data_IF_278493324021
#
_entry.id   IF_278493324021
#
_cell.length_a   1.000
_cell.length_b   1.000
_cell.length_c   1.000
_cell.angle_alpha   90.00
_cell.angle_beta   90.00
_cell.angle_gamma   90.00
#
_symmetry.space_group_name_H-M   'P 1'
#
loop_
_entity.id
_entity.type
_entity.pdbx_description
1 polymer ?
#
# COMPACT_ATOMS: atom_id res chain seq x y z
N UNK A 1 18.72 23.84 11.57
CA UNK A 1 18.46 23.19 11.09
C UNK A 1 17.26 22.54 10.56
N UNK A 2 16.96 21.91 10.79
CA UNK A 2 16.48 21.25 10.45
C UNK A 2 15.99 21.18 10.08
N UNK A 3 16.54 20.75 9.51
CA UNK A 3 16.13 20.31 7.84
C UNK A 3 15.35 18.76 8.38
N UNK A 4 15.97 18.35 9.11
CA UNK A 4 15.20 16.64 9.60
C UNK A 4 14.14 16.84 9.16
N UNK A 5 13.33 17.46 9.36
CA UNK A 5 11.96 17.07 9.68
C UNK A 5 11.16 16.87 8.38
N UNK A 6 11.84 17.38 7.59
CA UNK A 6 10.60 16.68 6.31
C UNK A 6 10.77 15.30 5.80
N UNK A 7 11.40 14.30 5.94
CA UNK A 7 11.01 13.00 5.92
C UNK A 7 10.09 12.65 7.22
N UNK A 8 9.30 13.21 7.51
CA UNK A 8 8.47 12.49 8.70
C UNK A 8 7.32 11.32 7.59
N UNK A 9 7.04 11.12 6.72
CA UNK A 9 6.04 10.32 5.96
C UNK A 9 7.03 9.14 5.69
N UNK A 10 5.72 8.46 5.63
CA UNK A 10 6.00 7.29 4.46
C UNK A 10 5.93 7.88 3.38
N UNK A 11 7.30 6.94 2.17
CA UNK A 11 7.01 7.62 0.58
C UNK A 11 7.23 6.02 -0.14
N UNK A 12 7.19 5.91 -1.28
CA UNK A 12 6.67 5.01 -1.92
C UNK A 12 8.71 4.04 -2.12
N UNK A 13 9.86 5.25 -1.57
CA UNK A 13 10.98 4.48 -1.90
C UNK A 13 11.32 3.91 -0.72
N UNK A 14 10.59 4.64 1.09
CA UNK A 14 10.73 4.19 2.05
C UNK A 14 10.36 2.61 2.19
N UNK A 15 8.98 2.44 1.60
CA UNK A 15 7.98 1.64 1.57
C UNK A 15 8.67 0.02 0.81
N UNK A 16 9.19 0.48 -0.51
CA UNK A 16 9.75 -0.36 -0.74
C UNK A 16 11.06 -1.18 0.24
N UNK A 17 11.73 -0.48 0.50
CA UNK A 17 12.98 -0.41 1.39
C UNK A 17 12.73 -1.55 2.57
N UNK A 18 11.68 -0.82 3.15
CA UNK A 18 10.80 -1.64 4.27
C UNK A 18 10.56 -3.25 4.49
N UNK A 19 9.25 -2.96 2.65
CA UNK A 19 9.16 -4.33 2.39
C UNK A 19 10.31 -5.50 2.10
N UNK A 20 11.19 -5.01 1.36
CA UNK A 20 12.27 -5.91 0.82
C UNK A 20 13.25 -6.46 2.53
N UNK A 21 13.94 -5.35 3.18
CA UNK A 21 14.37 -5.83 4.49
C UNK A 21 13.47 -6.14 5.21
N UNK A 22 12.44 -6.72 5.37
CA UNK A 22 11.35 -7.08 6.48
C UNK A 22 10.73 -8.43 6.06
N UNK A 23 10.52 -8.54 4.75
CA UNK A 23 9.80 -9.90 4.25
C UNK A 23 10.31 -10.45 3.45
N UNK A 24 10.19 -11.85 3.56
CA UNK A 24 10.87 -12.48 1.84
C UNK A 24 9.88 -12.32 0.75
N UNK A 25 10.07 -11.08 -0.21
CA UNK A 25 9.09 -10.83 -0.85
C UNK A 25 10.38 -10.30 -2.23
N UNK A 26 9.78 -10.14 -3.30
CA UNK A 26 10.18 -9.81 -4.57
C UNK A 26 8.79 -8.57 -4.91
N UNK A 27 9.52 -7.74 -6.13
CA UNK A 27 8.71 -6.52 -6.58
C UNK A 27 9.00 -6.32 -7.71
N UNK A 28 8.28 -6.62 -8.53
CA UNK A 28 8.24 -6.01 -10.53
C UNK A 28 6.84 -4.69 -10.69
N UNK A 29 7.25 -4.99 -11.80
CA UNK A 29 6.23 -3.81 -12.64
C UNK A 29 5.82 -4.73 -13.77
N UNK A 30 4.63 -5.02 -13.62
CA UNK A 30 4.03 -5.97 -14.29
C UNK A 30 3.59 -5.47 -15.67
N UNK A 31 3.00 -4.25 -15.84
CA UNK A 31 2.35 -3.10 -16.57
C UNK A 31 2.88 -2.15 -16.89
N UNK A 32 2.91 -2.85 -18.78
CA UNK A 32 4.14 -1.40 -19.77
C UNK A 32 3.45 -0.35 -19.93
N UNK A 33 1.68 0.09 -19.71
CA UNK A 33 0.80 0.98 -19.44
C UNK A 33 1.38 1.92 -18.54
N UNK A 34 1.58 1.35 -17.52
CA UNK A 34 1.35 2.13 -15.90
C UNK A 34 2.99 1.44 -15.39
N UNK A 35 3.97 1.92 -16.19
CA UNK A 35 5.20 1.91 -15.70
C UNK A 35 5.68 2.26 -14.22
N UNK A 36 4.81 3.03 -13.46
CA UNK A 36 4.95 3.51 -12.03
C UNK A 36 4.41 2.49 -10.76
N UNK A 37 3.71 1.81 -11.19
CA UNK A 37 2.91 0.61 -10.37
C UNK A 37 3.77 -0.37 -10.38
N UNK A 38 4.17 -0.97 -9.00
CA UNK A 38 4.77 -2.30 -8.47
C UNK A 38 4.38 -2.60 -7.38
N UNK A 39 4.22 -4.19 -8.17
CA UNK A 39 3.46 -4.97 -7.24
C UNK A 39 4.81 -5.57 -6.25
N UNK A 40 4.02 -6.07 -5.29
CA UNK A 40 5.06 -7.07 -4.47
C UNK A 40 4.65 -8.06 -4.23
N UNK A 41 5.27 -9.52 -3.79
CA UNK A 41 4.71 -10.54 -4.10
C UNK A 41 5.84 -11.61 -2.97
N UNK A 42 4.77 -12.77 -2.55
CA UNK A 42 5.76 -13.19 -1.50
C UNK A 42 6.67 -13.81 -2.39
N UNK A 43 7.51 -14.24 -1.91
CA UNK A 43 8.38 -15.32 -2.62
C UNK A 43 7.92 -16.88 -2.62
N UNK A 44 6.95 -16.86 -1.52
CA UNK A 44 7.07 -18.66 -1.57
C UNK A 44 5.84 -19.30 -2.34
N UNK A 45 4.42 -18.42 -2.52
CA UNK A 45 3.23 -18.50 -3.39
C UNK A 45 3.25 -17.65 -3.96
N UNK A 46 4.36 -16.77 -4.80
CA UNK A 46 3.79 -15.50 -5.62
C UNK A 46 2.72 -14.76 -5.15
N UNK A 47 2.03 -14.65 -4.23
CA UNK A 47 0.42 -13.64 -4.12
C UNK A 47 0.78 -12.46 -4.20
N UNK A 48 0.51 -11.60 -4.48
CA UNK A 48 0.45 -9.97 -4.05
C UNK A 48 0.02 -9.57 -2.99
N UNK A 49 0.80 -9.08 -2.47
CA UNK A 49 0.20 -8.51 -0.54
C UNK A 49 0.23 -6.80 -1.02
N UNK A 50 1.14 -6.29 -1.87
CA UNK A 50 1.12 -4.84 -1.88
C UNK A 50 1.21 -4.48 -3.26
N UNK A 51 0.45 -3.33 -3.60
CA UNK A 51 0.34 -2.48 -5.16
C UNK A 51 0.30 -1.26 -5.00
N UNK A 52 1.61 -0.75 -5.30
CA UNK A 52 2.11 0.86 -5.15
C UNK A 52 1.72 1.31 -6.98
N UNK A 53 0.97 2.32 -6.55
CA UNK A 53 0.76 2.55 -7.75
C UNK A 53 1.17 5.06 -7.68
N UNK A 54 0.90 5.42 -8.81
CA UNK A 54 0.99 6.77 -8.53
C UNK A 54 -0.28 7.27 -9.67
N UNK A 55 -1.30 7.85 -9.21
CA UNK A 55 -2.34 8.11 -9.86
C UNK A 55 -2.81 9.40 -9.66
N UNK A 56 -3.63 10.30 -10.60
CA UNK A 56 -4.50 11.27 -10.39
C UNK A 56 -5.20 11.34 -9.13
N UNK A 57 -4.52 12.61 -7.77
CA UNK A 57 -5.95 12.67 -6.78
C UNK A 57 -6.95 12.22 -7.15
N UNK A 58 -7.87 12.94 -8.68
CA UNK A 58 -9.35 12.50 -8.64
C UNK A 58 -9.94 11.08 -8.37
N UNK A 59 -8.94 9.97 -8.69
CA UNK A 59 -9.30 8.80 -8.89
C UNK A 59 -9.46 8.09 -7.82
N UNK A 60 -9.04 9.17 -6.52
CA UNK A 60 -9.46 8.90 -4.78
C UNK A 60 -10.68 9.80 -4.56
N UNK A 61 -10.89 10.24 -5.57
CA UNK A 61 -12.08 11.40 -4.69
C UNK A 61 -11.66 12.64 -4.19
N UNK A 62 -10.70 12.49 -4.41
CA UNK A 62 -9.94 13.69 -4.14
C UNK A 62 -9.99 15.09 -4.84
N UNK A 63 -9.94 16.23 -4.51
CA UNK A 63 -9.51 17.26 -5.53
C UNK A 63 -8.45 17.61 -6.56
N UNK A 64 -8.61 18.19 -7.68
CA UNK A 64 -7.36 17.98 -8.29
C UNK A 64 -6.84 17.13 -8.95
N UNK A 65 -5.86 17.01 -10.00
CA UNK A 65 -4.98 16.20 -10.91
C UNK A 65 -3.77 16.10 -10.82
N UNK A 66 -3.38 16.59 -9.63
CA UNK A 66 -1.55 15.95 -9.06
C UNK A 66 -2.00 14.51 -9.25
N UNK A 67 -0.88 14.01 -9.01
CA UNK A 67 -0.33 12.84 -8.62
C UNK A 67 -0.11 12.24 -7.27
N UNK A 68 -0.63 11.60 -6.65
CA UNK A 68 -0.27 11.11 -5.56
C UNK A 68 0.30 9.51 -5.49
N UNK A 69 0.91 9.13 -4.87
CA UNK A 69 1.45 7.62 -4.60
C UNK A 69 1.02 7.31 -3.48
N UNK A 70 0.27 5.85 -3.99
CA UNK A 70 -0.80 5.25 -3.18
C UNK A 70 -0.28 3.73 -3.07
N UNK A 71 -0.72 2.93 -1.87
CA UNK A 71 -0.98 1.61 -1.88
C UNK A 71 -1.52 1.07 -1.64
N UNK A 72 -2.38 -0.49 -2.37
CA UNK A 72 -3.54 -1.19 -1.56
C UNK A 72 -2.88 -2.31 -1.15
N UNK A 73 -3.56 -2.58 0.09
CA UNK A 73 -2.97 -3.80 1.00
C UNK A 73 -4.09 -4.72 1.41
N UNK A 74 -4.11 -5.74 1.52
CA UNK A 74 -5.30 -6.50 1.80
C UNK A 74 -5.62 -6.34 3.15
N UNK A 75 -6.96 -6.34 3.64
CA UNK A 75 -6.95 -6.16 5.22
C UNK A 75 -8.44 -6.93 5.43
N UNK A 76 -9.44 -7.46 4.85
CA UNK A 76 -10.74 -7.85 4.60
C UNK A 76 -11.63 -7.04 4.71
N UNK A 77 -12.93 -6.92 4.76
CA UNK A 77 -13.83 -6.21 4.87
C UNK A 77 -14.17 -5.23 6.29
N UNK A 78 -14.31 -6.06 7.00
CA UNK A 78 -14.35 -5.10 8.73
C UNK A 78 -13.48 -3.87 8.83
N UNK A 79 -12.12 -4.38 8.25
CA UNK A 79 -11.11 -3.67 8.63
C UNK A 79 -11.04 -2.36 7.69
N UNK A 80 -11.51 -2.73 6.23
CA UNK A 80 -10.97 -2.30 5.46
C UNK A 80 -12.64 -0.73 5.94
N UNK A 81 -13.98 -1.46 6.39
CA UNK A 81 -14.88 -0.56 6.47
C UNK A 81 -14.47 0.77 7.94
N UNK A 82 -13.80 -0.16 8.39
CA UNK A 82 -13.15 0.98 9.61
C UNK A 82 -12.33 2.26 9.06
N UNK A 83 -11.14 1.54 8.39
CA UNK A 83 -10.69 2.47 7.83
C UNK A 83 -10.94 3.51 7.18
N UNK A 84 -11.92 2.88 6.05
CA UNK A 84 -12.31 4.18 5.76
C UNK A 84 -13.50 5.43 5.84
N UNK A 85 -13.12 5.44 7.76
CA UNK A 85 -13.51 6.52 8.09
C UNK A 85 -12.22 7.23 8.70
N UNK A 86 -11.41 6.80 8.28
CA UNK A 86 -10.61 7.61 8.83
C UNK A 86 -9.33 7.99 7.57
N UNK A 87 -8.45 9.40 7.70
CA UNK A 87 -7.93 9.99 6.79
C UNK A 87 -6.89 9.78 6.09
N UNK A 88 -6.97 9.62 5.02
CA UNK A 88 -5.62 8.96 3.77
C UNK A 88 -5.90 7.59 3.95
N UNK A 89 -7.77 6.96 3.70
CA UNK A 89 -7.36 5.95 3.26
C UNK A 89 -8.71 5.64 2.14
N UNK A 90 -8.96 5.10 1.51
CA UNK A 90 -9.48 5.05 0.56
C UNK A 90 -9.97 3.80 -0.28
N UNK A 91 -11.96 3.91 -0.97
CA UNK A 91 -11.82 2.56 -1.57
C UNK A 91 -11.38 2.12 -2.55
N UNK A 92 -10.71 0.80 -2.33
CA UNK A 92 -9.45 -0.12 -2.90
C UNK A 92 -8.92 0.25 -4.94
N UNK A 93 -8.40 1.24 -5.43
CA UNK A 93 -8.73 1.60 -6.64
C UNK A 93 -8.03 0.25 -7.42
N UNK A 94 -8.97 0.08 -8.47
CA UNK A 94 -8.32 -1.37 -9.19
C UNK A 94 -8.53 -2.64 -8.49
N UNK A 95 -9.32 -2.82 -7.27
CA UNK A 95 -8.71 -4.50 -6.75
C UNK A 95 -10.40 -4.20 -5.71
N UNK A 96 -10.66 -5.58 -5.19
CA UNK A 96 -11.88 -5.68 -4.58
C UNK A 96 -11.93 -4.94 -3.57
N UNK A 97 -12.95 -4.56 -3.55
CA UNK A 97 -13.34 -3.14 -2.37
C UNK A 97 -13.31 -4.06 -1.08
N UNK A 98 -13.90 -5.31 -0.84
CA UNK A 98 -14.26 -5.80 -0.04
C UNK A 98 -13.21 -6.40 0.59
N UNK A 99 -11.80 -6.40 0.12
CA UNK A 99 -11.12 -6.96 0.84
C UNK A 99 -9.85 -6.55 0.52
N UNK A 100 -9.72 -5.17 0.15
CA UNK A 100 -8.62 -4.59 -0.08
C UNK A 100 -9.00 -2.91 -0.12
N UNK A 101 -7.85 -2.33 0.72
CA UNK A 101 -8.03 -0.87 1.16
C UNK A 101 -6.84 -0.25 0.66
N UNK A 102 -7.30 0.96 -0.24
CA UNK A 102 -5.73 2.06 -0.72
C UNK A 102 -5.52 3.03 0.11
N UNK A 103 -4.24 3.29 0.19
CA UNK A 103 -3.57 4.02 1.46
C UNK A 103 -2.88 5.36 0.43
N UNK A 104 -2.65 6.00 1.08
CA UNK A 104 -2.28 7.25 0.19
C UNK A 104 -0.57 7.48 0.86
N UNK A 105 -0.07 7.59 0.49
CA UNK A 105 1.67 8.01 0.88
C UNK A 105 2.06 9.15 0.69
N UNK A 106 1.20 9.96 1.30
CA UNK A 106 1.61 11.77 1.46
C UNK A 106 1.51 12.09 2.38
N UNK A 107 2.20 11.11 3.69
CA UNK A 107 2.10 11.92 5.06
C UNK A 107 1.05 11.64 5.80
N UNK A 108 0.10 11.33 5.22
CA UNK A 108 -1.44 11.70 6.06
C UNK A 108 -1.93 10.71 7.00
N UNK A 109 -1.63 9.10 6.79
CA UNK A 109 -1.13 8.14 7.34
C UNK A 109 0.28 7.96 8.07
N UNK A 110 0.27 7.89 9.44
CA UNK A 110 1.36 7.32 10.49
C UNK A 110 2.07 6.29 9.65
N UNK A 111 3.63 6.34 9.89
CA UNK A 111 4.02 5.14 9.21
C UNK A 111 3.94 4.32 9.86
N UNK A 112 4.30 3.67 11.33
CA UNK A 112 3.74 2.97 12.13
C UNK A 112 2.39 1.94 11.53
N UNK A 113 1.25 2.81 11.20
CA UNK A 113 -0.11 2.72 10.88
C UNK A 113 0.09 1.33 9.71
N UNK A 114 1.01 2.27 8.81
CA UNK A 114 1.05 1.68 7.03
C UNK A 114 1.99 0.56 7.78
N UNK A 115 3.08 0.41 8.20
CA UNK A 115 3.47 -1.07 8.58
C UNK A 115 2.94 -2.27 9.41
N UNK A 116 1.77 -1.58 10.37
CA UNK A 116 1.03 -2.28 11.09
C UNK A 116 0.24 -3.00 9.59
N UNK A 117 -0.07 -2.48 8.56
CA UNK A 117 -1.34 -2.88 7.90
C UNK A 117 -0.44 -3.42 7.03
N UNK A 118 0.37 -3.62 6.63
CA UNK A 118 1.16 -4.13 5.52
C UNK A 118 1.06 -5.69 6.17
N UNK A 119 1.42 -5.56 7.36
CA UNK A 119 1.85 -6.60 8.27
C UNK A 119 0.13 -7.68 7.21
N UNK A 120 -0.65 -7.06 8.32
CA UNK A 120 -1.90 -7.48 8.00
C UNK A 120 -1.84 -7.97 6.69
N UNK A 121 -1.84 -7.40 5.87
CA UNK A 121 -1.75 -7.75 4.08
C UNK A 121 -1.19 -8.98 4.15
N UNK A 122 0.21 -9.18 4.54
CA UNK A 122 0.93 -9.71 4.20
C UNK A 122 0.69 -11.25 5.21
N UNK A 123 0.30 -11.06 5.85
CA UNK A 123 -0.38 -12.14 6.83
C UNK A 123 -1.45 -13.05 6.00
N UNK A 124 -2.47 -11.95 5.74
CA UNK A 124 -3.57 -12.55 5.15
C UNK A 124 -3.47 -13.23 3.23
N UNK A 125 -2.05 -12.97 3.05
CA UNK A 125 -1.70 -13.83 1.55
C UNK A 125 -0.94 -14.88 2.01
N UNK A 126 -0.74 -15.07 3.48
CA UNK A 126 0.42 -15.90 3.03
C UNK A 126 0.42 -17.40 2.87
N UNK A 127 1.16 -17.91 2.84
CA UNK A 127 0.57 -19.50 2.16
C UNK A 127 0.54 -20.04 3.81
N UNK A 128 -1.18 -20.81 3.70
CA UNK A 128 -1.69 -21.73 5.03
C UNK A 128 -0.77 -22.54 5.51
N UNK A 129 -0.59 -22.52 6.91
CA UNK A 129 0.28 -24.07 7.49
C UNK A 129 -0.57 -24.79 7.52
N UNK A 130 -0.38 -26.00 7.27
CA UNK A 130 -1.26 -27.37 7.63
C UNK A 130 -0.68 -28.04 8.46
N UNK A 131 -1.28 -28.47 8.93
CA UNK A 131 -1.36 -29.50 10.37
C UNK A 131 -1.76 -30.94 10.34
#
# INVERSE_FOLDING_TARGET
>A
MSEMIENTGMDRQKLKTFILETYPASADRPWLQYPNYEVFRHSSNQKWFAVVMDLPKSKLGLQGEERIDAVNLKCGPILAGSLLMENGFFPAYHMRKDSWITVALDGSVADDKIKMLLDVSYQATAPKVRK
#
